data_IF_097173304790
#
_entry.id   IF_097173304790
#
_cell.length_a   1.000
_cell.length_b   1.000
_cell.length_c   1.000
_cell.angle_alpha   90.00
_cell.angle_beta   90.00
_cell.angle_gamma   90.00
#
_symmetry.space_group_name_H-M   'P 1'
#
loop_
_entity.id
_entity.type
_entity.pdbx_description
1 polymer ?
#
# COMPACT_ATOMS: atom_id res chain seq x y z
N UNK A 1 -35.01 39.70 -10.73
CA UNK A 1 -33.87 39.89 -10.59
C UNK A 1 -33.02 38.48 -9.59
N UNK A 2 -32.34 37.79 -10.67
CA UNK A 2 -32.10 36.18 -10.70
C UNK A 2 -31.04 36.22 -10.23
N UNK A 3 -30.72 35.46 -9.01
CA UNK A 3 -29.54 35.07 -8.04
C UNK A 3 -28.78 33.73 -8.67
N UNK A 4 -27.84 33.70 -9.89
CA UNK A 4 -27.69 32.70 -10.54
C UNK A 4 -26.17 32.33 -10.65
N UNK A 5 -25.13 33.59 -9.81
CA UNK A 5 -23.87 33.56 -10.05
C UNK A 5 -22.67 33.22 -9.53
N UNK A 6 -22.96 31.97 -8.95
CA UNK A 6 -21.75 31.58 -7.97
C UNK A 6 -21.17 29.98 -8.69
N UNK A 7 -21.34 29.67 -10.27
CA UNK A 7 -21.13 28.73 -10.52
C UNK A 7 -19.44 29.22 -11.16
N UNK A 8 -18.66 28.50 -10.36
CA UNK A 8 -17.25 28.67 -10.85
C UNK A 8 -16.99 27.54 -11.64
N UNK A 9 -16.74 27.35 -12.93
CA UNK A 9 -16.59 25.99 -13.51
C UNK A 9 -14.96 25.77 -13.31
N UNK A 10 -15.20 25.01 -12.00
CA UNK A 10 -13.75 23.58 -11.83
C UNK A 10 -13.83 22.98 -13.33
N UNK A 11 -12.85 23.41 -14.27
CA UNK A 11 -12.55 22.71 -15.01
C UNK A 11 -11.53 21.78 -14.71
N UNK A 12 -12.20 20.60 -14.15
CA UNK A 12 -11.86 19.17 -13.94
C UNK A 12 -11.26 18.46 -15.17
N UNK A 13 -9.79 19.58 -15.41
CA UNK A 13 -9.10 18.27 -16.51
C UNK A 13 -9.34 17.24 -16.36
N UNK A 14 -9.72 16.68 -17.43
CA UNK A 14 -9.80 15.25 -17.77
C UNK A 14 -8.93 15.06 -17.63
N UNK A 15 -7.79 14.42 -16.25
CA UNK A 15 -6.47 13.59 -16.20
C UNK A 15 -7.06 12.12 -16.22
N UNK A 16 -6.56 12.06 -16.89
CA UNK A 16 -6.74 10.16 -16.86
C UNK A 16 -6.88 9.28 -15.98
N UNK A 17 -7.54 9.20 -15.02
CA UNK A 17 -7.52 8.61 -13.64
C UNK A 17 -7.32 7.39 -14.17
N UNK A 18 -6.60 6.94 -13.55
CA UNK A 18 -5.53 5.86 -13.49
C UNK A 18 -6.22 4.98 -12.09
N UNK A 19 -6.74 4.28 -12.70
CA UNK A 19 -7.29 3.06 -11.05
C UNK A 19 -6.12 2.26 -10.56
N UNK A 20 -5.64 2.69 -9.72
CA UNK A 20 -4.51 1.32 -8.74
C UNK A 20 -5.53 0.77 -8.29
N UNK A 21 -6.15 0.62 -7.83
CA UNK A 21 -7.03 -0.46 -7.01
C UNK A 21 -8.64 -0.05 -7.40
N UNK A 22 -9.31 -1.23 -7.21
CA UNK A 22 -11.09 -1.23 -7.12
C UNK A 22 -11.75 -2.00 -6.44
N UNK A 23 -12.56 -2.16 -5.37
CA UNK A 23 -13.12 -2.56 -4.34
C UNK A 23 -14.76 -2.12 -4.58
N UNK A 24 -15.12 -3.72 -4.56
CA UNK A 24 -16.86 -3.63 -5.14
C UNK A 24 -17.67 -4.61 -4.39
N UNK A 25 -18.44 -4.19 -3.96
CA UNK A 25 -19.16 -5.27 -2.87
C UNK A 25 -18.40 -5.64 -1.45
N UNK A 26 -16.90 -5.42 -0.90
CA UNK A 26 -16.53 -6.01 -0.02
C UNK A 26 -17.16 -6.27 1.10
N UNK A 27 -17.50 -7.56 1.93
CA UNK A 27 -18.02 -7.73 2.69
C UNK A 27 -17.19 -8.31 3.55
N UNK A 28 -17.19 -8.45 4.84
CA UNK A 28 -16.06 -9.60 5.94
C UNK A 28 -16.75 -9.75 7.04
N UNK A 29 -16.95 -10.69 7.40
CA UNK A 29 -17.42 -11.22 8.92
C UNK A 29 -16.24 -11.85 9.62
N UNK A 30 -16.49 -12.02 11.19
CA UNK A 30 -16.10 -13.05 11.95
C UNK A 30 -16.81 -13.31 12.64
N UNK A 31 -17.32 -14.71 12.63
CA UNK A 31 -18.64 -15.66 12.78
C UNK A 31 -19.55 -14.67 12.76
N UNK A 32 -20.22 -14.41 13.74
CA UNK A 32 -21.58 -13.15 14.13
C UNK A 32 -21.16 -11.76 13.88
N UNK A 33 -20.09 -11.38 13.99
CA UNK A 33 -19.69 -10.12 13.83
C UNK A 33 -19.39 -9.76 12.40
N UNK A 34 -20.00 -9.18 11.86
CA UNK A 34 -20.06 -8.13 10.41
C UNK A 34 -19.21 -6.82 10.93
N UNK A 35 -18.07 -7.13 9.84
CA UNK A 35 -17.00 -5.46 10.39
C UNK A 35 -17.36 -4.38 9.09
N UNK A 36 -17.83 -4.60 8.03
CA UNK A 36 -18.58 -4.33 7.37
C UNK A 36 -19.20 -5.30 5.83
N UNK A 37 -19.45 -4.42 5.25
CA UNK A 37 -20.70 -5.01 4.29
C UNK A 37 -21.33 -4.49 2.94
N UNK A 38 -21.11 -4.76 2.11
CA UNK A 38 -20.93 -4.22 0.53
C UNK A 38 -20.39 -2.89 0.09
N UNK A 39 -19.15 -2.66 0.87
CA UNK A 39 -18.01 -1.73 0.92
C UNK A 39 -17.47 -1.53 -0.73
N UNK A 40 -17.94 -0.14 -1.30
CA UNK A 40 -16.99 -0.26 -2.47
C UNK A 40 -16.52 1.43 -2.59
N UNK A 41 -15.10 1.19 -3.10
CA UNK A 41 -14.61 2.47 -3.54
C UNK A 41 -13.60 2.41 -4.62
N UNK A 42 -12.75 3.19 -5.14
CA UNK A 42 -11.58 2.80 -5.80
C UNK A 42 -10.39 4.21 -5.14
N UNK A 43 -9.22 3.75 -5.93
CA UNK A 43 -7.96 4.06 -5.44
C UNK A 43 -7.46 4.55 -6.66
N UNK A 44 -6.99 5.56 -7.06
CA UNK A 44 -6.47 6.41 -8.27
C UNK A 44 -4.95 6.95 -7.76
N UNK A 45 -4.21 7.28 -9.05
CA UNK A 45 -3.04 7.99 -9.17
C UNK A 45 -3.04 9.38 -8.29
N UNK A 46 -1.89 9.25 -7.54
CA UNK A 46 -2.08 10.95 -6.78
C UNK A 46 -2.75 10.56 -5.37
N UNK A 47 -3.90 9.86 -5.76
CA UNK A 47 -4.89 9.94 -4.34
C UNK A 47 -4.09 9.64 -2.82
N UNK A 48 -4.34 10.61 -1.80
CA UNK A 48 -4.03 10.16 -0.22
C UNK A 48 -5.28 10.23 0.24
N UNK A 49 -5.50 8.97 0.77
CA UNK A 49 -6.74 8.39 1.39
C UNK A 49 -6.86 8.33 2.85
N UNK A 50 -7.44 9.03 3.96
CA UNK A 50 -7.43 8.49 5.37
C UNK A 50 -8.47 7.56 5.43
N UNK A 51 -8.38 6.58 6.08
CA UNK A 51 -9.18 5.61 6.96
C UNK A 51 -9.76 5.84 8.53
N UNK A 52 -10.86 6.54 8.53
CA UNK A 52 -11.48 6.53 10.11
C UNK A 52 -12.89 6.37 10.03
N UNK A 53 -12.08 5.30 11.61
CA UNK A 53 -13.72 4.48 11.76
C UNK A 53 -12.76 4.01 13.57
N UNK A 54 -13.98 3.92 14.17
CA UNK A 54 -13.83 3.42 15.75
C UNK A 54 -12.74 2.59 15.85
N UNK A 55 -11.80 2.42 17.19
CA UNK A 55 -11.52 0.61 16.98
C UNK A 55 -12.29 -0.15 17.16
N UNK A 56 -11.77 -1.57 16.19
CA UNK A 56 -12.59 -2.39 16.60
C UNK A 56 -13.64 -2.63 14.98
N UNK A 57 -13.29 -1.78 14.19
CA UNK A 57 -14.28 -1.78 13.18
C UNK A 57 -13.75 -2.45 11.80
N UNK A 58 -12.96 -2.92 11.77
CA UNK A 58 -12.37 -3.52 10.81
C UNK A 58 -11.16 -3.13 9.81
N UNK A 59 -10.51 -1.52 10.50
CA UNK A 59 -9.77 -1.03 9.56
C UNK A 59 -7.96 -2.03 9.14
N UNK A 60 -8.11 -2.46 10.02
CA UNK A 60 -6.89 -3.83 9.87
C UNK A 60 -7.11 -4.46 9.35
N UNK A 61 -7.88 -5.08 9.20
CA UNK A 61 -8.93 -6.06 8.28
C UNK A 61 -8.89 -5.79 6.65
N UNK A 62 -9.23 -5.08 6.75
CA UNK A 62 -9.23 -3.93 5.45
C UNK A 62 -8.38 -3.53 4.84
N UNK A 63 -7.07 -3.22 5.40
CA UNK A 63 -5.69 -2.91 4.97
C UNK A 63 -4.84 -4.30 4.54
N UNK A 64 -5.59 -5.91 5.72
CA UNK A 64 -5.10 -6.49 5.23
C UNK A 64 -5.60 -7.55 4.23
N UNK A 65 -6.84 -7.17 3.67
CA UNK A 65 -7.60 -7.81 2.60
C UNK A 65 -6.91 -7.08 1.46
N UNK A 66 -6.82 -5.53 1.72
CA UNK A 66 -6.14 -4.82 0.24
C UNK A 66 -4.71 -5.26 0.19
N UNK A 67 -4.17 -5.88 0.93
CA UNK A 67 -2.82 -6.56 0.64
C UNK A 67 -2.78 -7.89 0.67
N UNK A 68 -3.17 -8.26 0.45
CA UNK A 68 -3.61 -10.10 -0.05
C UNK A 68 -3.38 -10.83 1.33
N UNK A 69 -3.12 -10.36 2.26
CA UNK A 69 -3.11 -11.07 3.87
C UNK A 69 -3.91 -11.24 4.29
N UNK A 70 -5.53 -11.68 3.87
CA UNK A 70 -6.43 -12.10 4.38
C UNK A 70 -7.36 -12.21 3.54
N UNK A 71 -8.00 -13.21 3.36
CA UNK A 71 -9.69 -12.98 2.62
C UNK A 71 -10.60 -12.71 3.13
N UNK A 72 -11.52 -12.61 2.18
CA UNK A 72 -12.96 -11.47 2.74
C UNK A 72 -13.99 -12.52 1.90
N UNK A 73 -15.67 -12.05 2.57
CA UNK A 73 -16.27 -13.26 2.61
C UNK A 73 -17.19 -13.29 0.77
N UNK A 74 -17.34 -12.14 0.84
CA UNK A 74 -17.71 -11.99 -0.45
C UNK A 74 -17.53 -10.18 -1.51
N UNK A 75 -17.16 -10.03 -2.50
CA UNK A 75 -17.11 -8.78 -3.34
C UNK A 75 -16.08 -9.21 -4.33
N UNK A 76 -15.24 -8.27 -5.03
CA UNK A 76 -14.08 -8.15 -5.86
C UNK A 76 -13.26 -7.06 -5.19
N UNK A 77 -11.86 -6.92 -5.56
CA UNK A 77 -10.69 -6.60 -5.35
C UNK A 77 -9.82 -7.07 -6.17
N UNK A 78 -10.00 -5.64 -7.11
CA UNK A 78 -9.18 -5.36 -7.99
C UNK A 78 -7.77 -4.24 -8.38
N UNK A 79 -6.95 -5.34 -8.76
CA UNK A 79 -5.39 -4.28 -8.42
C UNK A 79 -5.00 -3.95 -10.43
N UNK A 80 -4.32 -2.65 -10.65
CA UNK A 80 -3.99 -2.78 -11.64
C UNK A 80 -2.64 -3.58 -11.73
N UNK A 81 -2.08 -4.27 -13.02
CA UNK A 81 -1.15 -5.01 -12.95
C UNK A 81 0.18 -4.01 -12.89
N UNK A 82 0.93 -5.00 -12.69
CA UNK A 82 1.74 -4.26 -12.06
C UNK A 82 2.37 -3.29 -10.96
N UNK A 83 1.36 -3.60 -9.86
CA UNK A 83 0.96 -2.26 -9.04
C UNK A 83 2.00 -2.99 -7.97
N UNK A 84 3.09 -2.30 -7.08
CA UNK A 84 3.69 -2.58 -6.06
C UNK A 84 3.11 -2.23 -4.84
N UNK A 85 2.57 -3.17 -3.86
CA UNK A 85 1.99 -2.82 -2.83
C UNK A 85 2.67 -3.16 -2.09
N UNK A 86 3.21 -1.46 -1.06
CA UNK A 86 3.83 -1.41 0.09
C UNK A 86 2.88 -1.09 1.26
N UNK A 87 3.19 -2.39 2.64
CA UNK A 87 1.97 -2.23 3.46
C UNK A 87 3.12 -1.85 4.82
N UNK A 88 2.98 -0.68 5.46
CA UNK A 88 4.05 -0.38 6.96
C UNK A 88 2.76 -0.75 8.07
N UNK A 89 2.95 -2.49 9.10
CA UNK A 89 2.13 -2.43 10.09
C UNK A 89 2.34 -1.43 11.12
N UNK A 90 1.42 -1.75 11.94
CA UNK A 90 1.13 -0.33 13.28
C UNK A 90 2.56 -0.43 14.31
N UNK A 91 2.65 -2.08 14.27
CA UNK A 91 3.92 -2.59 15.39
C UNK A 91 4.80 -3.29 14.18
N UNK A 92 5.84 -2.82 13.51
CA UNK A 92 6.52 -3.11 12.58
C UNK A 92 7.58 -4.13 13.64
N UNK A 93 8.10 -5.66 13.68
CA UNK A 93 8.71 -6.38 14.12
C UNK A 93 10.42 -6.57 13.24
N UNK A 94 11.13 -6.17 14.22
CA UNK A 94 13.00 -6.13 13.56
C UNK A 94 13.49 -7.55 14.06
N UNK A 95 13.80 -7.85 13.04
CA UNK A 95 15.10 -8.79 13.95
C UNK A 95 16.20 -8.37 15.07
N UNK A 96 16.03 -9.14 16.03
CA UNK A 96 16.96 -8.87 16.78
C UNK A 96 18.55 -8.59 16.50
N UNK A 97 18.98 -7.35 17.02
CA UNK A 97 20.52 -7.05 16.94
C UNK A 97 21.15 -6.46 15.38
N UNK A 98 19.83 -5.92 14.99
CA UNK A 98 20.27 -5.08 13.77
C UNK A 98 20.32 -4.23 13.93
N UNK A 99 21.21 -2.78 13.20
CA UNK A 99 21.34 -1.76 13.14
C UNK A 99 20.30 -0.77 12.88
N UNK A 100 20.06 0.29 12.84
CA UNK A 100 18.81 1.15 11.86
C UNK A 100 19.01 1.20 10.74
N UNK A 101 20.33 1.10 10.36
CA UNK A 101 20.73 1.43 8.98
C UNK A 101 19.91 0.02 7.96
N UNK A 102 20.59 -1.00 8.60
CA UNK A 102 20.29 -2.24 8.16
C UNK A 102 18.45 -2.56 8.14
N UNK A 103 17.98 -1.97 9.29
CA UNK A 103 16.31 -2.21 9.39
C UNK A 103 16.04 -1.19 8.28
N UNK A 104 16.30 -0.13 8.14
CA UNK A 104 16.28 0.71 6.81
C UNK A 104 15.77 -0.02 5.56
N UNK A 105 17.05 -1.15 5.16
CA UNK A 105 17.23 -1.98 3.78
C UNK A 105 16.68 -3.40 4.38
N UNK A 106 15.67 -3.52 5.29
CA UNK A 106 15.30 -4.73 5.35
C UNK A 106 14.32 -4.87 4.59
N UNK A 107 14.16 -5.16 3.56
CA UNK A 107 12.62 -5.51 2.48
C UNK A 107 13.22 -6.74 1.59
N UNK A 108 12.24 -6.65 0.95
CA UNK A 108 12.64 -8.19 -0.36
C UNK A 108 12.61 -7.64 -1.48
N UNK A 109 12.89 -6.11 -1.43
CA UNK A 109 13.45 -5.48 -2.58
C UNK A 109 14.80 -6.15 -3.44
N UNK A 110 14.60 -5.95 -4.38
CA UNK A 110 15.52 -6.95 -5.28
C UNK A 110 17.03 -5.50 -5.34
N UNK A 111 16.75 -4.61 -5.36
CA UNK A 111 17.44 -3.14 -5.14
C UNK A 111 18.23 -2.82 -4.16
N UNK A 112 17.41 -3.19 -3.08
CA UNK A 112 18.24 -3.36 -1.50
C UNK A 112 18.82 -4.43 -1.33
N UNK A 113 18.78 -5.80 -1.64
CA UNK A 113 19.31 -6.94 -1.89
C UNK A 113 21.18 -6.56 -2.93
N UNK A 114 20.94 -6.12 -3.66
CA UNK A 114 22.10 -5.00 -4.64
C UNK A 114 22.58 -4.38 -3.96
N UNK A 115 22.08 -3.29 -3.22
CA UNK A 115 22.97 -1.80 -2.65
C UNK A 115 23.47 -2.48 -1.46
N UNK A 116 22.86 -3.62 -0.40
CA UNK A 116 23.58 -4.25 0.94
C UNK A 116 24.56 -5.15 0.15
N UNK A 117 24.75 -6.04 -1.06
CA UNK A 117 25.93 -6.75 -1.65
C UNK A 117 26.88 -5.84 -1.83
N UNK A 118 26.42 -4.36 -2.58
CA UNK A 118 27.62 -3.74 -2.99
C UNK A 118 28.14 -3.53 -1.38
N UNK A 119 27.39 -2.90 -0.61
CA UNK A 119 27.89 -2.37 0.64
C UNK A 119 29.16 -3.26 1.32
N UNK A 120 28.61 -5.04 1.84
CA UNK A 120 29.41 -5.67 1.97
C UNK A 120 30.49 -5.72 1.86
N UNK A 121 30.56 -5.91 -0.06
CA UNK A 121 31.94 -6.00 -0.79
C UNK A 121 32.78 -4.63 -0.48
N UNK A 122 32.57 -3.71 -0.41
CA UNK A 122 33.18 -2.19 0.10
C UNK A 122 33.86 -3.08 1.28
N UNK A 123 32.90 -3.11 2.50
CA UNK A 123 33.78 -3.42 3.68
C UNK A 123 34.81 -4.67 3.19
N UNK A 124 34.35 -5.55 3.02
CA UNK A 124 35.04 -6.39 3.20
C UNK A 124 36.68 -6.60 1.87
N UNK A 125 36.35 -5.17 0.84
CA UNK A 125 37.63 -4.99 0.20
C UNK A 125 37.63 -6.00 -1.41
N UNK A 126 36.16 -6.80 -1.34
CA UNK A 126 36.31 -7.91 -2.45
C UNK A 126 35.77 -6.92 -4.03
N UNK A 127 36.60 -6.22 -4.30
CA UNK A 127 36.76 -5.68 -6.33
C UNK A 127 36.42 -6.34 -6.88
N UNK A 128 36.51 -7.84 -7.27
CA UNK A 128 35.46 -8.38 -7.96
C UNK A 128 34.00 -8.73 -8.04
N UNK A 129 33.44 -8.62 -6.82
CA UNK A 129 32.00 -8.43 -6.04
C UNK A 129 31.69 -6.91 -6.65
N UNK A 130 32.63 -5.86 -6.63
CA UNK A 130 32.14 -4.87 -6.94
C UNK A 130 32.00 -4.37 -7.90
N UNK A 131 33.03 -5.34 -9.04
CA UNK A 131 32.44 -4.86 -10.33
C UNK A 131 31.62 -5.86 -11.10
N UNK A 132 31.31 -6.76 -10.36
CA UNK A 132 29.87 -7.47 -10.70
C UNK A 132 28.64 -6.93 -10.56
N UNK A 133 28.47 -6.01 -9.16
CA UNK A 133 27.53 -5.40 -8.90
C UNK A 133 27.31 -3.93 -9.45
N UNK A 134 28.21 -3.24 -10.31
CA UNK A 134 27.92 -2.16 -11.13
C UNK A 134 27.72 -2.13 -12.85
#
# INVERSE_FOLDING_TARGET
>A
MSNNDYLYPIKRRLRRMISFLQVEGLTKSFGDLVLFENLTFGIFEGDRIGLIAKNGTGKTTLLNIITGKEDYDSGNVVYRRDLRIGYLPQDPHFPEGITVLEACFHSDSEVVGVISAYEEALISGDSGRIEELV
#
